data_IF_777778250561
#
_entry.id   IF_777778250561
#
_cell.length_a   1.000
_cell.length_b   1.000
_cell.length_c   1.000
_cell.angle_alpha   90.00
_cell.angle_beta   90.00
_cell.angle_gamma   90.00
#
_symmetry.space_group_name_H-M   'P 1'
#
loop_
_entity.id
_entity.type
_entity.pdbx_description
1 polymer ?
#
# COMPACT_ATOMS: atom_id res chain seq x y z
N UNK A 1 2.26 15.42 29.66
CA UNK A 1 2.34 15.50 28.51
C UNK A 1 1.02 16.36 27.68
N UNK A 2 1.55 17.72 27.84
CA UNK A 2 0.59 18.97 26.85
C UNK A 2 0.00 18.46 25.93
N UNK A 3 -1.28 18.29 25.92
CA UNK A 3 -2.18 17.26 24.78
C UNK A 3 -2.75 19.05 24.39
N UNK A 4 -2.07 19.81 22.88
CA UNK A 4 -3.13 20.46 22.84
C UNK A 4 -4.31 20.18 22.12
N UNK A 5 -5.61 20.98 22.86
CA UNK A 5 -6.93 20.86 23.03
C UNK A 5 -7.24 20.35 21.42
N UNK A 6 -6.72 21.29 20.51
CA UNK A 6 -7.31 20.97 18.96
C UNK A 6 -6.78 19.56 18.18
N UNK A 7 -6.19 18.95 18.63
CA UNK A 7 -5.58 17.46 18.27
C UNK A 7 -6.12 16.87 19.15
N UNK A 8 -6.81 16.79 20.39
CA UNK A 8 -7.41 15.83 21.49
C UNK A 8 -9.19 16.05 20.22
N UNK A 9 -9.53 17.14 20.48
CA UNK A 9 -10.83 17.37 19.74
C UNK A 9 -11.16 16.70 18.26
N UNK A 10 -9.73 16.68 17.55
CA UNK A 10 -10.17 15.64 16.02
C UNK A 10 -10.12 14.41 16.79
N UNK A 11 -8.76 14.13 17.55
CA UNK A 11 -8.91 12.50 17.44
C UNK A 11 -10.29 11.83 18.44
N UNK A 12 -10.66 13.16 18.80
CA UNK A 12 -11.97 12.27 19.00
C UNK A 12 -13.06 12.33 18.75
N UNK A 13 -13.24 13.32 17.55
CA UNK A 13 -14.47 13.04 16.62
C UNK A 13 -13.95 11.63 15.42
N UNK A 14 -12.85 11.69 15.25
CA UNK A 14 -12.33 10.62 14.38
C UNK A 14 -12.90 9.66 14.81
N UNK A 15 -12.39 9.03 16.34
CA UNK A 15 -12.43 7.92 17.27
C UNK A 15 -13.83 7.84 17.38
N UNK A 16 -15.02 8.89 16.99
CA UNK A 16 -16.72 8.72 17.67
C UNK A 16 -16.64 8.70 19.36
N UNK A 17 -15.57 8.71 19.63
CA UNK A 17 -15.70 8.77 21.59
C UNK A 17 -15.59 10.47 21.73
N UNK A 18 -16.24 10.27 23.39
CA UNK A 18 -15.66 11.76 23.88
C UNK A 18 -14.48 12.27 24.34
N UNK A 19 -14.27 13.48 24.19
CA UNK A 19 -12.70 13.86 24.99
C UNK A 19 -11.89 13.28 25.78
N UNK A 20 -12.69 13.08 27.19
CA UNK A 20 -12.38 12.55 28.19
C UNK A 20 -12.00 10.85 28.10
N UNK A 21 -13.06 10.69 27.15
CA UNK A 21 -12.25 8.72 26.95
C UNK A 21 -10.70 9.22 26.24
N UNK A 22 -10.99 9.60 25.24
CA UNK A 22 -9.55 9.82 24.43
C UNK A 22 -8.46 10.06 25.42
N UNK A 23 -8.62 11.43 26.29
CA UNK A 23 -7.63 11.74 27.41
C UNK A 23 -7.13 10.79 28.26
N UNK A 24 -7.82 9.38 28.89
CA UNK A 24 -7.81 8.21 29.96
C UNK A 24 -6.76 7.32 29.23
N UNK A 25 -7.75 6.98 27.92
CA UNK A 25 -6.78 6.14 26.66
C UNK A 25 -5.48 6.60 26.86
N UNK A 26 -5.25 7.71 26.23
CA UNK A 26 -3.92 8.50 25.57
C UNK A 26 -2.84 8.20 26.95
N UNK A 27 -3.47 8.65 28.25
CA UNK A 27 -2.28 8.16 29.33
C UNK A 27 -2.16 7.03 29.35
N UNK A 28 -2.95 5.79 29.48
CA UNK A 28 -2.58 4.82 29.45
C UNK A 28 -2.09 3.69 28.40
N UNK A 29 -1.73 4.80 26.90
CA UNK A 29 -1.17 4.19 26.02
C UNK A 29 0.51 4.77 26.32
N UNK A 30 0.31 5.69 26.74
CA UNK A 30 1.46 6.75 27.19
C UNK A 30 2.40 5.72 28.81
N UNK A 31 1.67 4.91 29.27
CA UNK A 31 2.17 4.23 30.17
C UNK A 31 2.50 2.57 29.61
N UNK A 32 2.57 2.19 28.53
CA UNK A 32 2.82 1.08 27.74
C UNK A 32 1.91 0.59 27.52
N UNK A 33 0.49 0.79 28.29
CA UNK A 33 -0.56 -0.29 28.16
C UNK A 33 -0.97 -1.07 27.18
N UNK A 34 -1.37 -2.00 26.66
CA UNK A 34 -1.96 -2.93 24.93
C UNK A 34 -2.80 -2.27 24.63
N UNK A 35 -3.20 -2.40 23.85
CA UNK A 35 -4.77 -2.06 23.53
C UNK A 35 -5.43 -3.21 23.94
N UNK A 36 -5.34 -4.34 23.82
CA UNK A 36 -6.30 -5.43 25.13
C UNK A 36 -6.37 -5.31 26.31
N UNK A 37 -4.97 -4.61 26.88
CA UNK A 37 -5.04 -4.96 28.51
C UNK A 37 -5.96 -3.58 28.53
N UNK A 38 -6.26 -2.32 27.73
CA UNK A 38 -6.68 -1.33 28.05
C UNK A 38 -8.44 -2.23 27.71
N UNK A 39 -8.56 -2.37 27.02
CA UNK A 39 -9.98 -3.17 26.71
C UNK A 39 -10.23 -3.91 27.37
N UNK A 40 -9.58 -4.49 28.03
CA UNK A 40 -10.09 -5.55 28.92
C UNK A 40 -10.15 -5.33 30.24
N UNK A 41 -9.24 -4.54 30.81
CA UNK A 41 -9.02 -4.11 32.18
C UNK A 41 -8.92 -3.19 32.60
N UNK A 42 -8.99 -2.09 31.79
CA UNK A 42 -9.57 -0.59 31.82
C UNK A 42 -10.61 0.19 31.30
N UNK A 43 -11.69 -0.38 31.58
CA UNK A 43 -12.96 -0.56 30.88
C UNK A 43 -13.98 1.01 31.84
N UNK A 44 -13.52 0.57 33.00
CA UNK A 44 -14.04 1.95 33.71
C UNK A 44 -13.82 2.94 33.46
N UNK A 45 -12.14 3.16 33.42
CA UNK A 45 -11.31 4.39 33.15
C UNK A 45 -11.31 4.87 31.72
N UNK A 46 -11.73 4.22 30.76
CA UNK A 46 -12.20 4.82 29.23
C UNK A 46 -13.59 4.79 28.78
N UNK A 47 -14.39 4.76 29.95
CA UNK A 47 -16.23 4.43 29.48
C UNK A 47 -16.14 3.55 29.06
N UNK A 48 -15.72 2.20 29.16
CA UNK A 48 -16.11 1.01 27.94
C UNK A 48 -15.66 0.91 27.00
N UNK A 49 -14.59 1.89 26.14
CA UNK A 49 -14.02 1.76 24.50
C UNK A 49 -13.55 -0.02 24.52
N UNK A 50 -14.20 -0.04 22.77
CA UNK A 50 -13.89 -1.09 22.82
C UNK A 50 -12.43 -1.03 21.99
N UNK A 51 -11.56 -2.53 21.48
CA UNK A 51 -10.61 -2.21 20.87
C UNK A 51 -10.21 -1.43 19.52
N UNK A 52 -11.41 -1.58 18.98
CA UNK A 52 -11.52 -0.81 17.51
C UNK A 52 -11.22 0.93 17.85
N UNK A 53 -12.01 1.25 18.71
CA UNK A 53 -11.56 3.04 19.29
C UNK A 53 -10.39 2.91 19.69
N UNK A 54 -10.00 2.22 20.79
CA UNK A 54 -8.81 2.32 21.30
C UNK A 54 -7.39 2.47 20.43
N UNK A 55 -7.46 1.73 19.18
CA UNK A 55 -6.91 1.61 18.10
C UNK A 55 -6.81 2.87 17.51
N UNK A 56 -8.09 3.28 16.75
CA UNK A 56 -7.85 4.44 16.24
C UNK A 56 -7.28 5.86 16.90
N UNK A 57 -7.98 5.89 18.40
CA UNK A 57 -7.20 6.50 19.46
C UNK A 57 -5.22 6.49 19.22
N UNK A 58 -4.65 5.42 19.24
CA UNK A 58 -3.36 5.29 18.88
C UNK A 58 -2.66 5.59 17.64
N UNK A 59 -3.24 5.38 16.75
CA UNK A 59 -3.20 5.70 15.58
C UNK A 59 -3.12 6.98 15.34
N UNK A 60 -4.40 7.43 15.20
CA UNK A 60 -4.57 9.00 15.12
C UNK A 60 -3.32 9.96 16.16
N UNK A 61 -3.34 9.15 17.33
CA UNK A 61 -2.29 10.28 18.13
C UNK A 61 -1.08 10.23 17.60
N UNK A 62 -0.13 9.21 17.15
CA UNK A 62 0.93 8.88 16.65
C UNK A 62 0.99 9.65 14.75
N UNK A 63 -0.26 10.02 14.27
CA UNK A 63 0.12 10.79 13.21
C UNK A 63 -0.01 12.00 13.88
N UNK A 64 -0.55 12.42 14.78
CA UNK A 64 -0.26 13.95 14.76
C UNK A 64 0.90 14.18 16.14
N UNK A 65 1.24 13.15 16.00
CA UNK A 65 2.70 13.64 17.18
C UNK A 65 4.11 13.55 16.16
N UNK A 66 3.97 12.79 14.86
CA UNK A 66 4.90 13.04 13.64
C UNK A 66 4.79 14.16 13.32
N UNK A 67 3.27 14.71 13.14
CA UNK A 67 2.61 16.09 12.34
C UNK A 67 3.30 17.22 13.13
N UNK A 68 3.40 17.00 14.14
CA UNK A 68 4.08 18.11 15.43
C UNK A 68 5.66 18.37 15.28
N UNK A 69 6.23 16.70 15.34
CA UNK A 69 7.39 16.89 14.71
C UNK A 69 8.10 17.43 13.86
N UNK A 70 7.72 17.27 12.80
CA UNK A 70 7.86 17.85 11.30
C UNK A 70 7.78 19.27 11.11
N UNK A 71 6.62 19.92 11.80
CA UNK A 71 5.89 21.37 11.85
C UNK A 71 7.73 22.03 13.01
N UNK A 72 7.34 21.22 13.69
CA UNK A 72 8.11 21.86 14.35
C UNK A 72 9.80 22.18 13.85
N UNK A 73 10.42 20.82 12.90
CA UNK A 73 11.90 21.12 12.30
C UNK A 73 11.25 21.82 10.69
N UNK A 74 10.06 22.37 10.32
CA UNK A 74 10.01 23.24 9.58
C UNK A 74 9.99 24.47 9.81
N UNK A 75 9.47 25.01 10.71
CA UNK A 75 9.40 26.45 11.29
C UNK A 75 10.78 27.11 11.68
N UNK A 76 11.70 25.96 12.28
CA UNK A 76 13.03 26.02 12.65
C UNK A 76 13.66 26.23 11.11
N UNK A 77 13.59 25.64 9.92
CA UNK A 77 14.34 25.79 9.01
C UNK A 77 13.68 27.23 7.71
N UNK A 78 12.71 27.59 8.76
CA UNK A 78 12.30 29.01 7.45
C UNK A 78 12.89 29.93 9.01
N UNK A 79 12.76 30.03 10.17
CA UNK A 79 13.29 30.97 10.94
C UNK A 79 14.88 31.20 10.71
N UNK A 80 15.53 30.10 10.53
CA UNK A 80 17.24 29.83 9.81
C UNK A 80 17.44 30.60 9.00
N UNK A 81 16.31 31.03 7.73
CA UNK A 81 16.14 31.31 6.59
C UNK A 81 16.07 33.08 6.79
N UNK A 82 15.53 33.34 7.88
CA UNK A 82 14.72 34.98 8.33
C UNK A 82 14.06 34.99 7.35
N UNK A 83 12.89 34.53 7.07
CA UNK A 83 12.06 34.29 5.72
C UNK A 83 10.43 33.68 6.81
N UNK A 84 10.27 33.69 8.25
CA UNK A 84 9.11 33.14 9.09
C UNK A 84 8.54 34.53 9.62
N UNK A 85 7.63 34.66 8.86
CA UNK A 85 6.73 36.06 8.66
C UNK A 85 5.33 34.96 10.16
N UNK A 86 4.93 36.00 10.31
CA UNK A 86 3.71 35.58 11.71
C UNK A 86 2.80 35.03 10.91
N UNK A 87 2.04 35.71 9.64
CA UNK A 87 1.07 34.99 9.20
C UNK A 87 1.43 33.12 8.40
N UNK A 88 2.66 33.03 8.20
CA UNK A 88 3.13 31.88 7.74
C UNK A 88 3.54 31.31 9.06
N UNK A 89 4.18 31.65 10.07
CA UNK A 89 3.86 31.03 11.38
C UNK A 89 2.42 30.83 11.69
N UNK A 90 1.45 31.24 11.67
CA UNK A 90 0.58 30.90 12.37
C UNK A 90 -0.26 29.78 11.36
N UNK A 91 0.08 30.03 10.18
CA UNK A 91 -0.66 29.23 8.90
C UNK A 91 0.01 27.85 9.39
N UNK A 92 1.30 27.39 9.27
CA UNK A 92 1.82 26.61 9.96
C UNK A 92 0.97 25.88 10.93
N UNK A 93 1.09 26.47 12.44
CA UNK A 93 0.51 26.35 13.63
C UNK A 93 -1.14 25.06 13.42
N UNK A 94 -1.78 26.36 12.34
CA UNK A 94 -2.91 25.66 12.11
C UNK A 94 -3.04 25.08 10.93
N UNK A 95 -2.20 24.11 10.40
CA UNK A 95 -2.07 23.31 9.73
C UNK A 95 -1.81 21.84 10.11
N UNK A 96 -2.96 20.71 9.99
CA UNK A 96 -3.31 20.02 10.24
C UNK A 96 -3.32 18.53 9.53
N UNK A 97 -2.73 18.70 8.43
CA UNK A 97 -2.69 17.69 7.21
C UNK A 97 -0.78 17.64 6.72
N UNK A 98 -0.68 16.35 6.78
CA UNK A 98 1.03 16.19 6.41
C UNK A 98 1.51 16.92 4.99
N UNK A 99 0.59 16.74 3.92
CA UNK A 99 0.43 17.13 2.58
C UNK A 99 0.49 18.86 3.00
N UNK A 100 -0.55 19.33 3.01
CA UNK A 100 -0.64 21.09 3.70
C UNK A 100 0.39 21.42 3.82
N UNK A 101 0.89 20.71 5.23
CA UNK A 101 2.07 21.22 5.43
C UNK A 101 3.39 21.51 5.25
N UNK A 102 3.73 20.15 4.46
CA UNK A 102 4.76 20.37 3.53
C UNK A 102 4.29 21.31 2.10
N UNK A 103 3.38 21.55 1.31
CA UNK A 103 3.35 22.50 0.63
C UNK A 103 3.70 23.81 0.88
N UNK A 104 3.24 24.26 2.68
CA UNK A 104 3.83 25.50 3.47
C UNK A 104 5.23 25.75 3.06
N UNK A 105 5.93 24.64 3.31
CA UNK A 105 7.41 24.44 3.38
C UNK A 105 8.07 24.61 2.19
N UNK A 106 7.64 24.05 1.07
CA UNK A 106 8.10 23.68 -0.37
C UNK A 106 9.17 25.24 -0.78
N UNK A 107 8.31 26.58 -0.85
CA UNK A 107 9.34 27.71 -1.05
C UNK A 107 10.53 27.69 -0.08
N UNK A 108 10.51 26.99 1.27
CA UNK A 108 11.27 27.14 1.87
C UNK A 108 12.50 26.16 1.67
N UNK A 109 12.28 25.05 1.40
CA UNK A 109 12.91 23.88 1.25
C UNK A 109 14.56 23.68 0.57
N UNK A 110 15.19 23.61 1.05
CA UNK A 110 16.55 23.67 0.19
C UNK A 110 16.97 22.86 -1.00
N UNK A 111 17.07 23.54 -2.37
CA UNK A 111 16.67 23.26 -3.27
C UNK A 111 18.37 23.16 -4.03
N UNK A 112 18.23 21.69 -5.01
CA UNK A 112 19.52 22.22 -6.00
C UNK A 112 19.20 23.35 -7.55
N UNK A 113 20.14 23.56 -8.07
CA UNK A 113 20.31 24.72 -8.81
C UNK A 113 19.52 24.70 -10.05
N UNK A 114 17.76 25.29 -10.09
CA UNK A 114 16.81 24.97 -10.96
C UNK A 114 17.16 25.98 -12.12
N UNK A 115 16.64 26.36 -12.76
CA UNK A 115 16.63 27.17 -13.52
C UNK A 115 15.93 28.59 -13.33
N UNK A 116 15.35 28.60 -12.42
CA UNK A 116 14.48 29.33 -11.83
C UNK A 116 15.88 30.32 -10.95
N UNK A 117 16.48 29.34 -9.60
CA UNK A 117 17.83 29.96 -8.71
C UNK A 117 18.63 30.70 -9.90
N UNK A 118 19.09 30.03 -11.08
CA UNK A 118 19.89 30.42 -11.93
C UNK A 118 20.13 31.68 -12.49
N UNK A 119 18.29 31.85 -12.78
CA UNK A 119 18.11 33.59 -13.01
C UNK A 119 17.75 34.06 -11.87
N UNK A 120 17.17 34.18 -10.85
CA UNK A 120 17.64 34.70 -9.61
C UNK A 120 19.08 34.91 -9.47
N UNK A 121 20.27 34.08 -9.37
CA UNK A 121 21.40 34.19 -9.05
C UNK A 121 22.13 35.25 -10.62
N UNK A 122 21.35 35.47 -11.41
CA UNK A 122 21.65 36.37 -13.00
C UNK A 122 21.26 37.36 -12.53
N UNK A 123 20.11 37.65 -11.38
CA UNK A 123 19.15 38.81 -10.98
C UNK A 123 17.96 39.37 -11.76
N UNK A 124 17.58 38.48 -12.18
CA UNK A 124 16.38 38.56 -12.99
C UNK A 124 15.25 38.60 -12.52
N UNK A 125 14.97 38.29 -10.97
CA UNK A 125 14.07 38.08 -9.84
C UNK A 125 13.11 39.55 -9.88
N UNK A 126 13.55 40.82 -10.20
CA UNK A 126 12.78 41.93 -10.15
C UNK A 126 12.47 42.10 -11.47
N UNK A 127 12.71 41.65 -12.92
CA UNK A 127 11.64 41.56 -13.85
C UNK A 127 10.51 40.40 -13.58
N UNK A 128 10.76 39.62 -12.64
CA UNK A 128 9.74 38.48 -12.27
C UNK A 128 8.73 39.17 -11.46
N UNK A 129 9.01 39.69 -10.94
CA UNK A 129 8.33 40.36 -9.76
C UNK A 129 7.57 41.51 -10.29
N UNK A 130 8.05 42.63 -11.90
CA UNK A 130 7.21 43.32 -12.06
C UNK A 130 6.07 42.50 -12.81
N UNK A 131 6.53 41.21 -13.66
CA UNK A 131 5.41 40.18 -14.62
C UNK A 131 4.51 40.12 -13.58
N UNK A 132 4.21 39.40 -12.47
CA UNK A 132 4.02 38.93 -11.29
C UNK A 132 2.58 39.96 -10.68
N UNK A 133 3.17 41.06 -10.29
CA UNK A 133 2.24 42.38 -10.06
C UNK A 133 1.08 42.41 -10.55
N UNK A 134 1.36 42.27 -12.00
CA UNK A 134 0.79 42.73 -12.57
C UNK A 134 0.28 43.73 -12.77
N UNK A 135 1.09 45.03 -12.26
CA UNK A 135 0.21 46.48 -12.41
C UNK A 135 1.06 47.52 -13.43
N UNK A 136 0.24 48.21 -14.31
CA UNK A 136 0.74 48.23 -15.63
C UNK A 136 1.99 49.55 -14.91
N UNK A 137 2.88 49.84 -16.19
CA UNK A 137 4.00 50.51 -15.57
C UNK A 137 4.51 51.43 -16.60
N UNK A 138 4.94 52.68 -16.40
CA UNK A 138 5.73 53.91 -17.72
C UNK A 138 6.31 52.81 -18.92
N UNK A 139 6.93 51.84 -18.35
CA UNK A 139 7.29 51.09 -19.63
C UNK A 139 6.98 49.46 -19.80
N UNK A 140 6.76 48.96 -20.91
CA UNK A 140 6.66 47.59 -21.42
C UNK A 140 7.54 46.81 -20.95
N UNK A 141 6.92 45.75 -21.05
CA UNK A 141 7.84 44.68 -20.18
C UNK A 141 9.16 44.52 -21.05
N UNK A 142 9.03 44.39 -21.93
CA UNK A 142 9.92 44.01 -23.14
C UNK A 142 10.94 45.12 -23.09
N UNK A 143 10.42 46.61 -22.89
CA UNK A 143 11.63 47.79 -22.28
C UNK A 143 12.46 47.38 -20.73
N UNK A 144 11.30 47.15 -19.95
CA UNK A 144 11.91 46.54 -19.14
C UNK A 144 12.82 45.90 -19.14
N UNK A 145 12.55 44.38 -19.88
CA UNK A 145 13.70 43.71 -20.01
C UNK A 145 14.75 43.70 -20.78
N UNK A 146 15.10 44.92 -21.62
CA UNK A 146 16.00 44.96 -22.16
C UNK A 146 17.40 46.05 -21.15
N UNK A 147 16.98 46.33 -19.86
CA UNK A 147 17.37 46.40 -18.74
C UNK A 147 18.13 45.81 -17.93
N UNK A 148 17.85 44.68 -18.31
CA UNK A 148 18.22 43.65 -17.22
C UNK A 148 19.65 42.68 -18.35
N UNK A 149 19.59 43.20 -19.52
CA UNK A 149 21.16 42.48 -20.32
C UNK A 149 22.40 42.81 -19.53
N UNK A 150 23.22 41.51 -19.21
CA UNK A 150 24.38 41.46 -18.51
C UNK A 150 24.90 40.35 -19.03
N UNK A 151 26.16 40.43 -19.76
CA UNK A 151 27.09 39.43 -20.55
C UNK A 151 28.09 39.09 -19.10
N UNK A 152 28.50 39.60 -18.32
CA UNK A 152 28.94 39.42 -17.30
C UNK A 152 27.68 38.25 -16.31
N UNK A 153 26.81 38.77 -16.01
CA UNK A 153 25.94 37.52 -15.64
C UNK A 153 24.83 36.50 -16.72
N UNK A 154 25.72 36.06 -17.49
CA UNK A 154 25.55 35.60 -18.21
C UNK A 154 24.10 35.45 -19.32
N UNK A 155 23.60 37.04 -19.10
CA UNK A 155 22.08 37.14 -20.22
C UNK A 155 22.46 38.14 -21.44
N UNK A 156 22.41 37.53 -22.58
CA UNK A 156 22.92 37.90 -23.72
C UNK A 156 21.67 38.59 -24.54
N UNK A 157 20.90 38.48 -23.80
CA UNK A 157 19.41 39.28 -24.79
C UNK A 157 18.17 39.68 -23.89
N UNK A 158 17.10 40.51 -24.35
CA UNK A 158 16.30 40.66 -23.81
C UNK A 158 14.83 39.35 -23.58
N UNK A 159 15.44 38.62 -24.43
CA UNK A 159 14.71 37.10 -24.64
C UNK A 159 15.10 36.20 -23.74
N UNK A 160 16.17 35.92 -23.17
CA UNK A 160 17.19 35.51 -22.35
C UNK A 160 16.55 35.78 -21.16
N UNK A 161 16.52 37.09 -20.61
CA UNK A 161 16.20 38.07 -19.40
C UNK A 161 14.79 37.45 -19.40
N UNK A 162 13.67 37.66 -20.24
CA UNK A 162 12.47 37.32 -20.13
C UNK A 162 12.55 35.65 -19.84
N UNK A 163 12.55 34.96 -20.35
CA UNK A 163 12.68 33.12 -20.03
C UNK A 163 13.13 33.26 -19.08
N UNK A 164 14.12 33.76 -18.48
CA UNK A 164 14.58 33.76 -17.07
C UNK A 164 13.86 33.86 -15.71
N UNK A 165 13.25 35.23 -16.43
CA UNK A 165 12.33 35.88 -15.25
C UNK A 165 10.70 35.06 -15.41
N UNK A 166 10.45 34.22 -16.78
CA UNK A 166 9.32 33.48 -16.98
C UNK A 166 9.57 31.74 -15.85
N UNK A 167 10.94 31.54 -16.14
CA UNK A 167 11.60 30.65 -14.99
C UNK A 167 11.21 30.93 -13.73
N UNK A 168 11.46 32.05 -13.28
CA UNK A 168 11.20 32.08 -11.73
C UNK A 168 10.07 32.40 -11.47
N UNK A 169 8.87 32.84 -12.47
CA UNK A 169 7.28 32.81 -12.19
C UNK A 169 6.44 31.21 -11.94
N UNK A 170 7.47 30.66 -12.82
CA UNK A 170 7.24 28.88 -13.10
C UNK A 170 7.30 28.18 -11.68
N UNK A 171 8.56 28.51 -11.31
CA UNK A 171 8.50 28.26 -9.98
C UNK A 171 8.00 28.17 -9.00
N UNK A 172 7.44 29.79 -8.74
CA UNK A 172 6.50 30.39 -7.99
C UNK A 172 4.82 29.81 -8.13
N UNK A 173 4.73 29.93 -9.16
CA UNK A 173 3.26 28.92 -9.38
C UNK A 173 3.35 27.52 -8.46
N UNK A 174 4.57 26.95 -9.64
CA UNK A 174 4.20 25.65 -8.80
C UNK A 174 4.43 24.63 -7.12
N UNK A 175 5.14 25.96 -6.36
CA UNK A 175 5.40 25.92 -5.12
C UNK A 175 3.92 26.88 -4.09
N UNK A 176 3.19 27.32 -5.13
CA UNK A 176 1.77 27.98 -4.65
C UNK A 176 0.74 26.89 -4.01
N UNK A 177 0.46 26.78 -2.61
CA UNK A 177 0.01 25.80 -1.71
C UNK A 177 -1.32 25.96 -2.14
N UNK A 178 -2.19 26.78 -2.73
CA UNK A 178 -3.65 26.99 -3.19
C UNK A 178 -3.51 26.31 -4.34
N UNK A 179 -3.07 26.21 -5.07
CA UNK A 179 -2.66 26.51 -6.91
C UNK A 179 -2.56 24.33 -6.38
N UNK A 180 -1.55 24.11 -5.85
CA UNK A 180 -1.33 22.22 -5.53
C UNK A 180 -2.28 21.87 -4.89
N UNK A 181 -2.91 22.24 -4.08
CA UNK A 181 -4.06 21.86 -3.09
C UNK A 181 -5.49 21.89 -4.29
N UNK A 182 -5.61 22.79 -5.14
CA UNK A 182 -6.64 22.65 -6.05
C UNK A 182 -6.51 21.95 -7.45
N UNK A 183 -5.56 21.84 -7.85
CA UNK A 183 -4.86 20.84 -8.63
C UNK A 183 -4.93 19.33 -8.19
N UNK A 184 -4.64 18.70 -6.90
CA UNK A 184 -4.17 17.87 -6.02
C UNK A 184 -5.91 17.05 -6.20
N UNK A 185 -6.79 17.96 -5.69
CA UNK A 185 -8.10 17.51 -5.27
C UNK A 185 -8.80 17.46 -6.95
N UNK A 186 -8.45 18.12 -8.10
CA UNK A 186 -9.03 18.01 -9.28
C UNK A 186 -8.15 16.75 -9.98
N UNK A 187 -7.28 16.39 -9.75
CA UNK A 187 -6.51 15.31 -10.28
C UNK A 187 -6.60 14.04 -9.73
N UNK A 188 -7.89 13.95 -7.70
CA UNK A 188 -7.79 13.06 -7.33
C UNK A 188 -9.39 12.70 -7.89
N UNK A 189 -10.10 13.48 -8.49
CA UNK A 189 -11.50 13.48 -8.72
C UNK A 189 -11.73 13.13 -10.27
N UNK A 190 -11.05 14.08 -10.95
CA UNK A 190 -11.17 13.96 -12.48
C UNK A 190 -10.26 12.87 -13.77
N UNK A 191 -9.13 13.10 -12.70
CA UNK A 191 -7.50 12.19 -13.51
C UNK A 191 -8.07 10.66 -14.00
N UNK A 192 -7.33 10.00 -14.68
CA UNK A 192 -7.44 8.69 -15.06
C UNK A 192 -5.93 8.09 -15.07
N UNK A 193 -6.07 6.80 -14.44
CA UNK A 193 -5.16 6.00 -14.39
C UNK A 193 -4.92 5.17 -15.64
N UNK A 194 -3.57 5.54 -16.19
CA UNK A 194 -3.43 4.89 -17.62
C UNK A 194 -2.36 3.80 -17.36
N UNK A 195 -2.53 2.83 -18.05
CA UNK A 195 -1.60 1.47 -18.36
C UNK A 195 -1.16 0.72 -19.08
N UNK A 196 0.36 0.73 -19.99
CA UNK A 196 0.37 0.34 -21.27
C UNK A 196 1.60 -0.68 -20.99
N UNK A 197 2.09 -1.35 -21.83
CA UNK A 197 2.70 -2.27 -22.01
C UNK A 197 4.07 -1.60 -22.30
N UNK A 198 5.63 -1.69 -21.27
CA UNK A 198 6.46 -1.49 -21.81
C UNK A 198 6.93 -1.73 -23.13
N UNK A 199 7.91 -0.97 -23.51
CA UNK A 199 8.14 -1.20 -25.18
C UNK A 199 9.48 -2.39 -24.97
N UNK A 200 9.43 -3.12 -26.09
CA UNK A 200 9.75 -4.91 -26.29
C UNK A 200 9.26 -5.71 -25.31
N UNK A 201 8.17 -5.50 -24.89
CA UNK A 201 7.54 -6.72 -24.06
C UNK A 201 5.78 -6.97 -24.75
N UNK A 202 5.52 -6.29 -25.65
CA UNK A 202 4.07 -6.25 -25.97
C UNK A 202 3.87 -7.75 -26.69
N UNK A 203 4.74 -8.78 -27.21
CA UNK A 203 4.56 -10.21 -27.44
C UNK A 203 4.80 -11.33 -26.88
N UNK A 204 4.87 -10.29 -25.34
CA UNK A 204 5.29 -11.56 -24.27
C UNK A 204 4.22 -11.49 -23.90
N UNK A 205 2.97 -12.47 -24.01
CA UNK A 205 1.90 -12.68 -23.16
C UNK A 205 2.39 -13.40 -21.04
N UNK A 206 1.92 -12.63 -20.79
CA UNK A 206 2.41 -11.96 -19.24
C UNK A 206 1.12 -11.82 -18.29
N UNK A 207 1.00 -12.23 -16.71
CA UNK A 207 0.07 -11.97 -15.94
C UNK A 207 -0.83 -10.62 -15.71
N UNK A 208 0.01 -9.80 -16.68
CA UNK A 208 -0.32 -8.68 -16.78
C UNK A 208 -1.39 -7.71 -17.88
N UNK A 209 -2.02 -8.98 -19.26
CA UNK A 209 -1.59 -8.56 -20.46
C UNK A 209 -3.14 -7.95 -20.39
N UNK A 210 -4.54 -7.67 -19.62
CA UNK A 210 -5.32 -6.73 -19.19
C UNK A 210 -5.36 -5.58 -19.08
N UNK A 211 -3.61 -5.45 -18.47
CA UNK A 211 -3.63 -3.99 -17.89
C UNK A 211 -2.13 -3.13 -18.96
N UNK A 212 -2.62 -4.04 -20.38
CA UNK A 212 -1.48 -3.41 -21.51
C UNK A 212 -2.02 -2.28 -21.97
N UNK A 213 -3.46 -1.83 -22.58
CA UNK A 213 -3.83 -1.16 -22.76
C UNK A 213 -4.88 -0.61 -21.76
N UNK A 214 -4.83 -0.06 -20.57
CA UNK A 214 -5.71 -0.07 -19.60
C UNK A 214 -6.02 1.61 -19.39
N UNK A 215 -7.06 1.66 -19.25
CA UNK A 215 -7.30 3.56 -18.56
C UNK A 215 -8.67 3.20 -17.34
N UNK A 216 -8.71 3.75 -15.77
CA UNK A 216 -9.60 4.24 -15.08
C UNK A 216 -9.47 5.12 -14.72
N UNK A 217 -11.02 5.52 -13.80
CA UNK A 217 -10.49 6.76 -12.93
C UNK A 217 -10.14 6.61 -11.74
N UNK A 218 -9.16 8.13 -11.47
CA UNK A 218 -8.43 7.81 -10.35
C UNK A 218 -9.50 7.84 -8.98
N UNK A 219 -10.63 8.16 -9.40
CA UNK A 219 -11.88 8.23 -8.16
C UNK A 219 -12.09 7.03 -8.11
N UNK A 220 -11.87 5.96 -9.29
CA UNK A 220 -13.11 4.72 -8.99
C UNK A 220 -11.87 3.67 -9.02
N UNK A 221 -11.12 3.41 -9.24
CA UNK A 221 -9.96 2.15 -9.39
C UNK A 221 -9.84 1.50 -8.06
N UNK A 222 -10.38 0.23 -8.70
CA UNK A 222 -10.16 -0.86 -7.42
C UNK A 222 -8.48 -0.70 -7.19
N UNK A 223 -8.89 -1.08 -5.79
CA UNK A 223 -7.34 -1.52 -4.69
C UNK A 223 -6.20 -2.53 -5.59
N UNK A 224 -6.78 -3.61 -5.79
CA UNK A 224 -6.40 -4.90 -6.57
C UNK A 224 -5.77 -4.28 -7.69
N UNK A 225 -6.59 -2.95 -8.36
CA UNK A 225 -6.21 -3.05 -9.93
C UNK A 225 -4.46 -2.17 -9.81
N UNK A 226 -4.64 -1.09 -9.44
CA UNK A 226 -3.45 0.00 -8.53
C UNK A 226 -2.87 -1.55 -8.21
N UNK A 227 -2.40 -2.50 -7.40
CA UNK A 227 -1.85 -3.23 -7.08
C UNK A 227 -0.64 -3.51 -7.78
N UNK A 228 -2.02 -4.33 -9.09
CA UNK A 228 -0.97 -5.43 -10.19
C UNK A 228 -0.71 -4.36 -10.98
N UNK A 229 -0.76 -2.93 -11.81
CA UNK A 229 -0.38 -2.34 -12.25
C UNK A 229 0.76 -2.06 -11.53
N UNK A 230 1.12 -1.32 -10.09
CA UNK A 230 1.86 -0.93 -9.58
C UNK A 230 3.14 -2.05 -9.18
N UNK A 231 2.81 -3.74 -8.91
CA UNK A 231 3.70 -4.83 -9.64
C UNK A 231 4.13 -4.61 -10.93
N UNK A 232 3.44 -5.04 -11.94
CA UNK A 232 3.48 -4.74 -13.18
C UNK A 232 4.91 -3.56 -13.37
N UNK A 233 4.66 -2.81 -13.35
CA UNK A 233 5.34 -1.22 -13.39
C UNK A 233 6.96 -1.74 -12.52
N UNK A 234 6.87 -2.11 -11.29
CA UNK A 234 8.13 -2.90 -10.68
C UNK A 234 8.67 -4.03 -11.26
N UNK A 235 8.02 -5.20 -12.43
CA UNK A 235 8.60 -6.00 -12.74
C UNK A 235 9.41 -5.41 -14.04
N UNK A 236 8.90 -4.04 -14.62
CA UNK A 236 9.40 -3.60 -15.69
C UNK A 236 8.56 -4.25 -16.94
N UNK A 237 7.31 -4.65 -17.09
CA UNK A 237 6.28 -5.06 -17.96
C UNK A 237 5.52 -3.67 -18.14
N UNK A 238 4.97 -3.35 -17.44
CA UNK A 238 3.99 -1.79 -17.74
C UNK A 238 4.81 -1.04 -17.54
N UNK A 239 3.89 0.37 -18.13
CA UNK A 239 4.24 1.97 -17.54
C UNK A 239 2.76 2.50 -16.98
N UNK A 240 3.40 2.93 -16.30
CA UNK A 240 1.82 4.08 -15.51
C UNK A 240 1.83 5.41 -15.42
N UNK A 241 0.61 6.28 -16.02
CA UNK A 241 0.83 7.59 -15.88
C UNK A 241 -0.39 7.95 -15.25
N UNK A 242 -0.79 9.06 -14.75
CA UNK A 242 -1.76 9.47 -14.07
C UNK A 242 -1.69 10.43 -15.35
N UNK A 243 -3.24 10.58 -16.11
CA UNK A 243 -3.40 11.60 -17.33
C UNK A 243 -4.96 12.45 -16.51
N UNK A 244 -4.32 14.07 -16.74
CA UNK A 244 -5.17 14.68 -16.61
C UNK A 244 -5.39 15.75 -17.86
N UNK A 245 -6.74 16.47 -18.14
CA UNK A 245 -7.27 17.62 -19.08
C UNK A 245 -6.03 18.41 -18.89
N UNK A 246 -4.97 18.47 -19.66
CA UNK A 246 -4.38 19.95 -19.37
C UNK A 246 -4.74 21.53 -19.33
N UNK A 247 -5.44 21.64 -20.73
CA UNK A 247 -6.20 22.63 -20.92
C UNK A 247 -7.37 22.83 -19.68
N UNK A 248 -7.97 22.42 -19.16
CA UNK A 248 -8.88 22.23 -17.60
C UNK A 248 -7.93 23.02 -16.62
N UNK A 249 -6.64 22.22 -16.49
CA UNK A 249 -6.19 22.39 -15.21
C UNK A 249 -4.82 24.20 -15.51
N UNK A 250 -4.86 23.87 -16.76
CA UNK A 250 -3.94 25.76 -16.95
C UNK A 250 -5.18 26.71 -16.70
N UNK A 251 -6.97 26.65 -17.25
CA UNK A 251 -7.53 27.34 -17.43
C UNK A 251 -8.24 27.87 -15.52
N UNK A 252 -7.68 26.47 -14.78
CA UNK A 252 -7.97 26.74 -13.66
C UNK A 252 -6.98 27.60 -12.77
N UNK A 253 -5.44 27.03 -13.43
CA UNK A 253 -4.57 27.69 -12.21
C UNK A 253 -4.72 29.46 -13.05
N UNK A 254 -4.29 29.72 -14.63
CA UNK A 254 -4.95 31.07 -15.05
C UNK A 254 -5.55 31.98 -14.19
N UNK A 255 -7.10 31.04 -13.68
CA UNK A 255 -8.20 32.16 -13.10
C UNK A 255 -7.63 32.36 -11.93
N UNK A 256 -6.31 31.73 -11.00
CA UNK A 256 -5.74 32.18 -10.22
C UNK A 256 -4.56 32.73 -10.02
N UNK A 257 -4.13 32.76 -10.86
CA UNK A 257 -3.04 34.18 -11.05
C UNK A 257 -3.21 35.41 -11.90
N UNK A 258 -3.83 35.40 -12.94
CA UNK A 258 -4.03 36.58 -13.95
C UNK A 258 -5.48 37.38 -13.48
N UNK A 259 -4.68 38.60 -13.24
CA UNK A 259 -6.02 39.54 -12.58
C UNK A 259 -7.32 39.79 -13.99
N UNK A 260 -6.46 40.20 -14.91
CA UNK A 260 -7.20 40.57 -16.23
C UNK A 260 -6.38 39.67 -17.84
N UNK A 261 -7.05 38.92 -18.22
CA UNK A 261 -6.51 38.47 -19.49
C UNK A 261 -6.43 39.55 -20.85
N UNK A 262 -6.86 40.93 -20.57
CA UNK A 262 -6.47 41.54 -21.28
C UNK A 262 -5.56 42.65 -20.74
N UNK A 263 -5.04 42.39 -20.17
CA UNK A 263 -3.13 42.84 -19.85
C UNK A 263 -2.15 42.20 -20.13
N UNK A 264 -1.16 43.35 -20.41
CA UNK A 264 -0.18 43.27 -21.00
C UNK A 264 0.98 42.06 -20.77
N UNK A 265 0.31 41.42 -19.16
CA UNK A 265 1.01 40.70 -18.73
C UNK A 265 0.74 39.18 -19.32
N UNK A 266 -0.25 39.51 -19.32
CA UNK A 266 -1.19 37.66 -19.50
C UNK A 266 -0.39 37.28 -20.44
N UNK A 267 -0.23 37.57 -22.26
CA UNK A 267 0.74 36.23 -22.41
C UNK A 267 1.77 35.51 -21.91
N UNK A 268 2.75 37.23 -21.32
CA UNK A 268 3.56 36.69 -20.39
C UNK A 268 3.52 35.34 -19.31
N UNK A 269 2.72 35.62 -18.50
CA UNK A 269 1.85 34.78 -17.75
C UNK A 269 1.73 33.52 -18.15
N UNK A 270 0.94 33.43 -19.07
CA UNK A 270 0.41 32.62 -20.10
C UNK A 270 1.57 31.24 -20.56
N UNK A 271 2.41 31.73 -20.63
CA UNK A 271 3.86 31.09 -20.93
C UNK A 271 4.45 30.67 -19.96
N UNK A 272 5.01 31.01 -18.92
CA UNK A 272 5.16 30.44 -17.52
C UNK A 272 4.22 30.01 -16.64
N UNK A 273 2.88 30.10 -16.91
CA UNK A 273 2.11 28.94 -16.06
C UNK A 273 1.71 27.60 -16.96
N UNK A 274 2.20 27.77 -18.37
CA UNK A 274 2.01 26.39 -19.25
C UNK A 274 3.83 25.43 -18.85
N UNK A 275 4.48 26.36 -19.05
CA UNK A 275 5.36 25.58 -17.78
C UNK A 275 5.85 25.14 -16.64
N UNK A 276 5.27 25.81 -16.08
CA UNK A 276 4.88 25.38 -14.72
C UNK A 276 4.16 24.19 -14.73
N UNK A 277 2.77 24.52 -14.90
CA UNK A 277 2.46 23.02 -15.40
C UNK A 277 2.39 21.49 -15.87
N UNK A 278 3.09 21.69 -16.84
CA UNK A 278 4.06 20.91 -18.01
C UNK A 278 5.06 19.97 -17.27
N UNK A 279 6.04 21.00 -16.53
CA UNK A 279 7.38 20.46 -16.12
C UNK A 279 7.79 20.54 -14.40
N UNK A 280 6.61 20.66 -13.79
CA UNK A 280 6.79 20.90 -12.11
C UNK A 280 5.13 20.62 -11.77
N UNK A 281 4.22 20.64 -12.35
CA UNK A 281 3.10 21.31 -11.27
C UNK A 281 2.75 19.14 -11.36
N UNK A 282 2.59 19.35 -13.20
CA UNK A 282 2.16 18.03 -13.40
C UNK A 282 2.82 16.98 -12.78
N UNK A 283 4.03 16.68 -13.01
CA UNK A 283 4.95 15.50 -12.16
C UNK A 283 5.02 15.17 -11.15
N UNK A 284 4.67 16.59 -10.29
CA UNK A 284 4.92 16.97 -8.66
C UNK A 284 3.76 16.15 -8.51
N UNK A 285 2.15 16.62 -9.01
CA UNK A 285 0.90 16.61 -8.48
C UNK A 285 0.19 14.87 -8.99
N UNK A 286 1.27 14.61 -10.07
CA UNK A 286 0.72 12.83 -10.29
C UNK A 286 1.60 11.83 -9.48
N UNK A 287 2.84 12.30 -8.33
CA UNK A 287 3.69 11.18 -7.84
C UNK A 287 2.97 11.51 -6.48
N UNK A 288 1.80 12.52 -5.88
CA UNK A 288 1.25 12.53 -4.89
C UNK A 288 0.06 11.75 -5.09
N UNK A 289 -0.76 11.98 -6.01
CA UNK A 289 -1.40 10.90 -6.76
C UNK A 289 -1.14 9.65 -6.80
N UNK A 290 -0.44 9.55 -7.55
CA UNK A 290 0.20 7.96 -7.17
C UNK A 290 0.30 7.23 -5.67
N UNK A 291 0.87 8.25 -4.75
CA UNK A 291 1.07 8.01 -3.50
C UNK A 291 -0.13 7.57 -2.41
N UNK A 292 -1.18 8.75 -2.59
CA UNK A 292 -2.57 8.55 -2.13
C UNK A 292 -3.03 6.53 -2.36
N UNK A 293 -3.18 7.08 -4.05
CA UNK A 293 -3.48 5.86 -4.64
C UNK A 293 -3.07 4.25 -3.78
N UNK A 294 -1.85 4.57 -3.65
CA UNK A 294 -1.06 3.45 -3.15
C UNK A 294 -1.16 2.87 -1.60
N UNK A 295 -1.48 4.10 -0.87
CA UNK A 295 -1.33 4.32 0.61
C UNK A 295 -3.12 3.81 0.35
N UNK A 296 -4.03 4.15 -0.17
CA UNK A 296 -5.71 3.52 0.12
C UNK A 296 -5.38 1.94 -0.37
N UNK A 297 -4.59 1.85 -1.33
CA UNK A 297 -4.69 -0.05 -2.08
C UNK A 297 -4.08 -0.88 -1.34
N UNK A 298 -3.16 -0.36 -0.41
CA UNK A 298 -2.54 -0.91 0.70
C UNK A 298 -3.45 -1.31 2.03
N UNK A 299 -4.07 0.12 1.98
CA UNK A 299 -4.83 0.07 3.59
C UNK A 299 -5.98 -1.24 3.46
N UNK A 300 -7.15 -0.82 2.07
CA UNK A 300 -7.60 -1.88 1.91
C UNK A 300 -7.34 -3.28 1.97
N UNK A 301 -6.04 -3.47 0.98
CA UNK A 301 -5.52 -5.53 0.79
C UNK A 301 -5.45 -5.35 2.37
N UNK A 302 -4.44 -4.80 3.09
CA UNK A 302 -4.21 -5.05 4.80
C UNK A 302 -5.29 -5.67 5.89
N UNK A 303 -6.46 -5.29 5.22
CA UNK A 303 -7.65 -5.12 5.73
C UNK A 303 -8.73 -6.40 5.61
N UNK A 304 -7.93 -7.15 4.12
CA UNK A 304 -8.45 -8.08 3.41
C UNK A 304 -7.94 -9.35 4.04
N UNK A 305 -6.49 -9.02 4.26
CA UNK A 305 -5.61 -10.13 5.13
C UNK A 305 -5.97 -10.03 6.28
N UNK A 306 -5.99 -8.53 7.21
CA UNK A 306 -6.77 -9.21 8.72
C UNK A 306 -7.81 -9.97 8.74
N UNK A 307 -8.80 -9.88 8.09
CA UNK A 307 -9.86 -10.33 7.70
C UNK A 307 -9.48 -12.23 8.14
N UNK A 308 -9.06 -12.73 6.74
CA UNK A 308 -8.74 -13.67 6.60
C UNK A 308 -7.71 -14.46 7.49
N UNK A 309 -7.11 -13.53 8.15
CA UNK A 309 -5.61 -14.09 9.41
C UNK A 309 -6.65 -14.34 10.73
N UNK A 310 -8.00 -13.24 10.84
CA UNK A 310 -8.60 -13.62 11.95
C UNK A 310 -9.46 -14.76 12.07
N UNK A 311 -10.37 -15.00 10.81
CA UNK A 311 -10.96 -16.09 10.64
C UNK A 311 -10.65 -17.60 10.50
N UNK A 312 -8.66 -17.30 10.08
CA UNK A 312 -7.64 -18.75 10.20
C UNK A 312 -7.61 -18.65 11.55
N UNK A 313 -6.96 -17.58 12.50
CA UNK A 313 -7.04 -17.86 13.93
C UNK A 313 -8.05 -18.48 14.90
N UNK A 314 -9.45 -18.27 14.54
CA UNK A 314 -10.42 -18.06 15.15
C UNK A 314 -11.12 -19.37 14.97
N UNK A 315 -10.94 -20.10 13.94
CA UNK A 315 -11.44 -20.89 13.30
C UNK A 315 -11.35 -22.00 14.28
N UNK A 316 -12.74 -22.72 14.67
CA UNK A 316 -13.01 -23.86 15.33
C UNK A 316 -12.01 -24.95 15.64
N UNK A 317 -11.44 -25.25 17.16
CA UNK A 317 -10.14 -26.45 16.77
C UNK A 317 -10.91 -27.82 16.81
N UNK A 318 -10.37 -28.76 16.02
CA UNK A 318 -11.07 -30.07 15.71
C UNK A 318 -10.93 -30.68 17.11
N UNK A 319 -9.68 -30.64 18.24
CA UNK A 319 -9.93 -31.21 19.36
C UNK A 319 -8.82 -32.23 19.69
N UNK A 320 -8.48 -32.21 20.87
CA UNK A 320 -7.52 -33.50 20.96
C UNK A 320 -7.92 -34.73 20.07
N UNK A 321 -7.43 -35.13 19.45
CA UNK A 321 -7.59 -36.18 18.06
C UNK A 321 -6.59 -36.61 17.32
N UNK A 322 -6.15 -37.95 16.54
CA UNK A 322 -4.91 -38.59 15.98
C UNK A 322 -5.20 -37.33 15.22
N UNK A 323 -4.28 -37.01 14.17
CA UNK A 323 -4.59 -36.39 12.56
C UNK A 323 -3.54 -36.65 11.60
N UNK A 324 -3.88 -37.04 10.36
CA UNK A 324 -2.80 -37.17 9.37
C UNK A 324 -2.81 -35.87 8.60
N UNK A 325 -2.18 -35.69 8.55
CA UNK A 325 -1.55 -34.43 7.69
C UNK A 325 -0.90 -35.06 6.43
N UNK A 326 -1.34 -33.88 5.72
CA UNK A 326 -0.87 -34.33 4.19
C UNK A 326 -0.77 -33.34 3.14
N UNK A 327 0.25 -32.77 3.11
CA UNK A 327 0.86 -31.52 2.21
C UNK A 327 0.86 -32.04 0.78
N UNK A 328 -0.35 -31.62 -0.29
CA UNK A 328 -0.14 -32.02 -1.39
C UNK A 328 0.99 -31.83 -2.05
N UNK A 329 1.28 -32.30 -3.64
CA UNK A 329 2.11 -32.51 -4.34
C UNK A 329 2.66 -32.74 -5.32
N UNK A 330 2.70 -32.77 -7.27
CA UNK A 330 3.20 -33.70 -8.29
C UNK A 330 4.44 -34.15 -8.03
N UNK A 331 5.69 -33.30 -8.32
CA UNK A 331 6.76 -34.13 -8.88
C UNK A 331 7.68 -34.22 -7.58
N UNK A 332 7.29 -33.74 -6.34
CA UNK A 332 8.20 -33.99 -5.30
C UNK A 332 7.23 -35.05 -4.53
N UNK A 333 6.32 -35.33 -4.74
CA UNK A 333 5.30 -36.06 -3.75
C UNK A 333 4.72 -35.08 -2.94
N UNK A 334 3.22 -36.05 -2.43
CA UNK A 334 2.41 -35.27 -0.93
C UNK A 334 3.66 -36.41 0.08
N UNK A 335 3.55 -35.18 1.19
CA UNK A 335 4.10 -35.55 2.59
C UNK A 335 3.44 -35.93 3.23
N UNK A 336 3.26 -37.05 4.42
CA UNK A 336 1.95 -37.09 5.09
C UNK A 336 3.03 -37.20 6.44
N UNK A 337 2.35 -36.80 7.12
CA UNK A 337 2.47 -36.65 8.82
C UNK A 337 1.35 -37.16 9.75
N UNK A 338 1.80 -37.57 11.11
CA UNK A 338 0.84 -38.18 11.69
C UNK A 338 1.18 -37.69 12.74
N UNK A 339 0.17 -36.95 14.27
CA UNK A 339 0.14 -36.80 15.21
C UNK A 339 -0.24 -37.65 15.68
N UNK A 340 -0.75 -37.59 17.43
CA UNK A 340 -1.50 -38.05 18.25
C UNK A 340 -2.21 -37.12 18.43
N UNK A 341 -3.47 -37.38 20.07
CA UNK A 341 -4.14 -36.34 20.33
C UNK A 341 -3.48 -35.06 20.86
N UNK A 342 -2.26 -35.34 21.44
CA UNK A 342 -1.95 -34.18 22.39
C UNK A 342 -0.60 -33.33 21.10
N UNK A 343 -1.10 -33.33 19.65
CA UNK A 343 0.06 -32.90 18.59
C UNK A 343 1.61 -33.50 18.91
N UNK A 344 1.47 -34.54 19.09
CA UNK A 344 3.25 -35.28 19.27
C UNK A 344 2.88 -36.03 17.78
N UNK A 345 4.19 -35.50 17.66
CA UNK A 345 4.76 -36.46 15.91
C UNK A 345 4.92 -38.15 16.21
N UNK A 346 4.31 -39.11 14.96
CA UNK A 346 3.95 -40.26 15.78
C UNK A 346 5.30 -40.94 14.18
N UNK A 347 4.91 -40.13 13.30
CA UNK A 347 5.70 -41.01 11.85
C UNK A 347 5.50 -39.87 10.51
N UNK A 348 6.16 -40.27 9.87
CA UNK A 348 5.75 -39.10 8.49
C UNK A 348 6.05 -40.29 7.15
N UNK A 349 5.55 -39.64 5.69
CA UNK A 349 5.99 -40.53 4.68
C UNK A 349 5.36 -39.55 3.57
N UNK A 350 6.23 -40.68 1.94
CA UNK A 350 6.19 -39.78 0.96
C UNK A 350 5.50 -40.53 -0.10
N UNK A 351 4.09 -40.10 -0.95
CA UNK A 351 3.38 -40.87 -0.99
C UNK A 351 3.36 -40.72 -2.70
N UNK A 352 3.16 -40.99 -3.76
CA UNK A 352 2.92 -40.14 -5.18
C UNK A 352 1.80 -40.92 -5.75
N UNK A 353 0.77 -40.75 -5.39
CA UNK A 353 -0.78 -40.79 -6.22
C UNK A 353 -0.96 -40.05 -7.37
N UNK A 354 -0.21 -38.80 -7.59
CA UNK A 354 -0.61 -37.98 -8.73
C UNK A 354 0.59 -37.92 -9.87
N UNK A 355 0.38 -37.89 -10.68
CA UNK A 355 1.42 -37.49 -12.03
C UNK A 355 2.76 -36.93 -11.46
N UNK A 356 4.28 -37.27 -11.97
CA UNK A 356 4.65 -38.45 -13.02
C UNK A 356 4.99 -39.58 -12.73
N UNK A 357 4.60 -39.82 -11.50
CA UNK A 357 4.75 -41.29 -10.79
C UNK A 357 3.33 -42.26 -10.55
N UNK A 358 2.96 -41.69 -10.52
CA UNK A 358 1.32 -42.35 -10.25
C UNK A 358 1.00 -43.33 -10.15
N UNK A 359 1.56 -43.55 -8.90
CA UNK A 359 1.89 -44.88 -7.81
C UNK A 359 0.83 -45.18 -7.02
N UNK A 360 -0.85 -44.84 -7.59
CA UNK A 360 -1.91 -44.58 -6.24
C UNK A 360 -1.89 -46.10 -5.67
N UNK A 361 -1.57 -47.37 -5.92
CA UNK A 361 -2.14 -48.10 -5.01
C UNK A 361 -0.63 -48.17 -3.86
N UNK A 362 0.66 -47.86 -3.99
CA UNK A 362 1.73 -47.90 -3.34
C UNK A 362 1.15 -46.69 -1.92
N UNK A 363 0.52 -45.68 -2.57
CA UNK A 363 0.31 -44.27 -1.70
C UNK A 363 -1.69 -44.75 -0.96
N UNK A 364 -2.31 -45.71 -1.13
CA UNK A 364 -3.16 -46.27 -0.59
C UNK A 364 -2.55 -47.31 0.23
N UNK A 365 -2.05 -48.05 0.02
CA UNK A 365 -1.30 -49.17 1.48
C UNK A 365 -1.05 -48.43 2.06
N UNK A 366 0.41 -47.51 1.99
CA UNK A 366 0.58 -46.21 2.89
C UNK A 366 -0.23 -45.97 3.79
N UNK A 367 -1.30 -44.80 3.48
CA UNK A 367 -2.54 -44.32 4.05
C UNK A 367 -3.20 -45.06 5.01
N UNK A 368 -3.20 -46.60 4.45
CA UNK A 368 -4.17 -47.66 5.30
C UNK A 368 -3.10 -48.30 6.36
N UNK A 369 -2.05 -48.27 6.35
CA UNK A 369 -1.39 -48.77 7.80
C UNK A 369 -1.09 -47.72 8.43
N UNK A 370 -1.12 -46.24 8.23
CA UNK A 370 -0.68 -45.46 9.39
C UNK A 370 -2.38 -44.95 9.57
N UNK A 371 -3.52 -44.93 8.99
CA UNK A 371 -4.67 -44.91 9.69
C UNK A 371 -5.05 -45.93 10.77
N UNK A 372 -4.38 -46.81 10.54
CA UNK A 372 -4.57 -47.82 11.73
C UNK A 372 -3.55 -48.17 12.79
N UNK A 373 -2.39 -47.96 12.36
CA UNK A 373 -1.56 -48.38 13.35
C UNK A 373 -1.48 -47.16 14.76
N UNK A 374 -2.33 -45.74 14.35
CA UNK A 374 -1.92 -44.78 15.08
C UNK A 374 -3.37 -43.59 15.48
N UNK A 375 -4.16 -44.90 15.20
CA UNK A 375 -5.91 -44.95 15.38
C UNK A 375 -6.26 -43.02 14.81
N UNK A 376 -6.34 -42.79 13.62
CA UNK A 376 -6.15 -41.45 12.91
C UNK A 376 -7.89 -41.21 12.89
N UNK A 377 -8.51 -40.17 13.32
CA UNK A 377 -9.98 -39.74 13.33
C UNK A 377 -10.20 -38.91 12.35
N UNK A 378 -8.84 -37.75 12.06
CA UNK A 378 -9.09 -36.69 10.56
C UNK A 378 -7.93 -36.68 10.06
N UNK A 379 -7.54 -36.81 8.43
CA UNK A 379 -7.25 -36.24 7.75
C UNK A 379 -7.41 -34.42 7.40
N UNK A 380 -6.36 -34.01 7.57
CA UNK A 380 -6.07 -32.89 7.15
C UNK A 380 -5.39 -32.67 6.22
N UNK A 381 -5.81 -31.85 4.79
CA UNK A 381 -5.23 -31.91 3.34
C UNK A 381 -4.96 -30.24 3.34
N UNK A 382 -3.82 -29.84 3.05
CA UNK A 382 -3.02 -28.53 2.38
C UNK A 382 -3.68 -27.98 0.99
N UNK A 383 -4.38 -26.77 1.08
CA UNK A 383 -4.38 -26.17 0.04
C UNK A 383 -3.85 -25.87 -0.89
N UNK A 384 -2.56 -26.30 -1.28
CA UNK A 384 -1.44 -25.42 -2.17
C UNK A 384 -1.76 -26.46 -3.44
N UNK A 385 -0.63 -25.99 -3.95
CA UNK A 385 -0.53 -27.28 -5.52
C UNK A 385 -0.81 -28.55 -5.22
N UNK A 386 -1.97 -29.34 -6.40
CA UNK A 386 -2.09 -30.63 -6.78
C UNK A 386 -2.65 -30.56 -5.06
N UNK A 387 -3.66 -29.86 -4.52
CA UNK A 387 -4.94 -30.17 -3.59
C UNK A 387 -5.91 -30.74 -3.61
N UNK A 388 -6.56 -30.36 -5.07
CA UNK A 388 -7.98 -30.87 -5.53
C UNK A 388 -7.89 -32.04 -6.14
N UNK A 389 -6.45 -32.53 -6.77
CA UNK A 389 -6.04 -34.11 -7.24
C UNK A 389 -5.89 -34.93 -5.65
N UNK A 390 -5.59 -34.30 -4.99
CA UNK A 390 -4.90 -35.23 -3.41
C UNK A 390 -6.41 -34.79 -2.56
N UNK A 391 -7.06 -34.05 -2.46
CA UNK A 391 -8.45 -34.56 -1.91
C UNK A 391 -9.59 -35.54 -2.84
N UNK A 392 -9.68 -35.46 -3.78
CA UNK A 392 -10.23 -36.85 -5.19
C UNK A 392 -9.83 -37.70 -4.70
N UNK A 393 -8.32 -38.26 -4.76
CA UNK A 393 -7.71 -38.95 -4.34
C UNK A 393 -7.54 -39.45 -2.87
N UNK A 394 -7.83 -39.24 -1.92
CA UNK A 394 -8.31 -39.19 -0.66
C UNK A 394 -9.40 -39.43 -0.38
N UNK A 395 -10.60 -39.04 -0.51
CA UNK A 395 -11.68 -39.23 -0.68
C UNK A 395 -12.14 -40.72 -1.58
N UNK A 396 -11.39 -40.44 -2.68
CA UNK A 396 -11.38 -42.63 -3.09
C UNK A 396 -11.17 -43.47 -2.59
N UNK A 397 -10.01 -42.63 -1.62
CA UNK A 397 -9.52 -44.18 -0.63
C UNK A 397 -9.80 -44.04 0.35
N UNK A 398 -10.64 -42.98 0.82
CA UNK A 398 -11.83 -43.36 2.29
C UNK A 398 -13.29 -44.20 1.95
N UNK A 399 -13.59 -44.23 0.43
CA UNK A 399 -14.53 -44.83 -0.10
C UNK A 399 -14.14 -46.62 -0.20
N UNK A 400 -13.10 -46.89 -0.35
CA UNK A 400 -12.63 -47.88 -0.47
C UNK A 400 -12.48 -48.41 0.99
N UNK A 401 -11.81 -47.73 1.82
CA UNK A 401 -11.38 -48.03 2.95
C UNK A 401 -13.01 -48.64 3.69
N UNK A 402 -14.04 -47.76 3.72
CA UNK A 402 -15.70 -47.85 4.04
C UNK A 402 -15.65 -49.36 3.52
N UNK A 403 -15.82 -49.63 2.22
CA UNK A 403 -16.37 -50.45 1.41
C UNK A 403 -15.91 -51.92 1.86
N UNK A 404 -14.82 -52.32 2.78
CA UNK A 404 -14.00 -53.21 3.24
C UNK A 404 -12.95 -53.95 1.88
N UNK A 405 -13.11 -53.03 1.08
CA UNK A 405 -11.71 -53.61 -0.17
C UNK A 405 -10.41 -53.61 0.06
N UNK A 406 -9.38 -54.74 -0.04
CA UNK A 406 -8.67 -55.42 0.36
C UNK A 406 -7.02 -54.21 -0.06
N UNK A 407 -6.70 -53.49 0.87
CA UNK A 407 -5.22 -53.01 -0.18
C UNK A 407 -4.05 -53.47 0.11
N UNK A 408 -4.18 -54.96 -1.03
CA UNK A 408 -3.35 -56.25 -0.63
C UNK A 408 -1.54 -55.24 -0.82
N UNK A 409 -0.99 -55.38 -0.26
CA UNK A 409 0.79 -54.44 -0.12
C UNK A 409 1.40 -55.11 -1.61
N UNK A 410 1.54 -54.20 -2.30
CA UNK A 410 3.25 -54.46 -2.95
C UNK A 410 4.06 -54.40 -1.67
N UNK A 411 5.28 -55.03 -1.43
CA UNK A 411 6.53 -55.06 -0.59
C UNK A 411 6.59 -53.75 -0.43
N UNK A 412 6.95 -53.26 1.27
CA UNK A 412 7.26 -52.15 1.49
C UNK A 412 8.78 -51.81 0.62
N UNK A 413 9.15 -50.83 -0.05
CA UNK A 413 10.73 -50.48 -0.84
C UNK A 413 11.19 -49.87 0.54
N UNK A 414 12.48 -50.59 1.15
CA UNK A 414 12.98 -50.04 2.35
C UNK A 414 13.47 -48.49 1.97
N UNK A 415 13.11 -47.95 3.07
CA UNK A 415 13.91 -46.77 3.31
C UNK A 415 15.03 -46.40 2.79
N UNK A 416 15.75 -46.06 1.70
CA UNK A 416 16.96 -45.76 1.03
C UNK A 416 17.10 -43.94 1.64
N UNK A 417 17.83 -43.85 3.34
CA UNK A 417 18.17 -42.63 3.63
C UNK A 417 19.41 -42.78 2.54
N UNK A 418 19.95 -41.92 2.50
CA UNK A 418 21.16 -40.65 2.83
C UNK A 418 21.30 -39.72 3.51
N UNK A 419 22.11 -40.39 4.46
CA UNK A 419 22.82 -39.61 5.63
C UNK A 419 23.79 -38.25 5.12
N UNK A 420 22.76 -36.99 5.34
CA UNK A 420 23.74 -35.85 5.00
C UNK A 420 22.43 -34.82 4.95
N UNK A 421 22.18 -33.84 5.56
CA UNK A 421 23.34 -33.35 6.63
C UNK A 421 22.58 -32.79 8.43
N UNK A 422 23.12 -33.44 9.05
CA UNK A 422 23.01 -32.63 10.30
C UNK A 422 23.89 -31.41 10.79
N UNK A 423 24.03 -29.88 10.16
CA UNK A 423 23.61 -28.88 10.33
C UNK A 423 23.30 -27.61 9.81
N UNK A 424 22.30 -27.27 10.43
CA UNK A 424 22.56 -26.24 11.48
C UNK A 424 21.47 -26.51 12.72
N UNK A 425 20.97 -26.55 13.56
CA UNK A 425 20.18 -26.44 15.19
C UNK A 425 20.80 -25.30 15.79
N UNK A 426 21.00 -24.31 15.46
CA UNK A 426 20.90 -23.29 15.94
C UNK A 426 19.25 -22.73 16.27
N UNK A 427 18.34 -23.49 17.33
CA UNK A 427 17.01 -23.52 17.17
C UNK A 427 16.11 -23.55 15.98
N UNK A 428 15.37 -24.56 16.14
CA UNK A 428 13.80 -24.26 15.36
C UNK A 428 12.89 -23.72 16.31
N UNK A 429 13.43 -22.28 16.48
CA UNK A 429 12.51 -21.14 16.80
C UNK A 429 11.37 -21.03 15.45
N UNK A 430 10.96 -21.87 14.92
CA UNK A 430 9.28 -21.38 14.52
C UNK A 430 7.91 -22.51 14.34
N UNK A 431 7.15 -22.02 14.89
CA UNK A 431 5.84 -22.26 14.60
C UNK A 431 5.59 -22.18 13.49
N UNK A 432 5.41 -23.37 12.16
CA UNK A 432 5.33 -23.43 11.08
C UNK A 432 4.31 -22.06 10.30
N UNK A 433 5.01 -21.09 10.02
CA UNK A 433 3.84 -19.82 9.65
C UNK A 433 2.89 -21.18 8.08
N UNK A 434 1.73 -20.41 8.52
CA UNK A 434 1.32 -21.11 7.17
C UNK A 434 1.17 -20.62 6.16
N UNK A 435 0.85 -21.67 4.86
CA UNK A 435 1.99 -20.89 3.50
C UNK A 435 1.51 -20.01 2.87
N UNK A 436 1.88 -19.32 2.50
CA UNK A 436 1.96 -17.66 1.38
C UNK A 436 0.77 -17.48 1.41
N UNK A 437 0.27 -16.53 1.46
CA UNK A 437 -0.70 -15.59 1.02
C UNK A 437 -0.02 -14.78 -0.32
N UNK A 438 -0.16 -15.74 -1.44
CA UNK A 438 0.24 -15.31 -2.43
C UNK A 438 -0.69 -15.82 -3.91
N UNK A 439 -1.64 -15.17 -4.20
CA UNK A 439 -2.38 -15.14 -5.61
C UNK A 439 -3.64 -15.59 -4.82
N UNK A 440 -4.54 -14.72 -5.10
CA UNK A 440 -5.96 -14.63 -6.21
C UNK A 440 -6.71 -13.49 -6.13
N UNK A 441 -5.99 -11.99 -6.37
CA UNK A 441 -7.08 -10.64 -6.94
C UNK A 441 -6.56 -10.81 -8.21
N UNK A 442 -7.83 -11.75 -8.28
CA UNK A 442 -8.37 -11.83 -9.83
C UNK A 442 -9.51 -12.69 -10.03
N UNK A 443 -10.36 -11.89 -10.74
CA UNK A 443 -11.72 -12.49 -11.75
C UNK A 443 -12.91 -12.33 -10.73
N UNK A 444 -13.95 -11.64 -10.78
CA UNK A 444 -15.22 -11.84 -9.69
C UNK A 444 -16.32 -12.92 -10.36
N UNK A 445 -16.18 -13.52 -10.91
CA UNK A 445 -16.71 -14.69 -12.05
C UNK A 445 -17.03 -15.80 -11.39
N UNK A 446 -16.58 -16.71 -10.41
CA UNK A 446 -16.74 -17.60 -9.52
C UNK A 446 -17.91 -17.53 -8.71
N UNK A 447 -18.82 -18.74 -8.70
CA UNK A 447 -20.27 -18.62 -7.90
C UNK A 447 -19.25 -19.11 -6.20
N UNK A 448 -19.60 -18.50 -5.43
CA UNK A 448 -19.62 -18.55 -4.16
C UNK A 448 -20.24 -19.94 -3.80
N UNK A 449 -19.38 -20.91 -3.57
CA UNK A 449 -19.82 -22.29 -2.73
C UNK A 449 -19.46 -21.50 -1.20
N UNK A 450 -20.40 -22.07 -0.82
CA UNK A 450 -20.37 -21.74 0.88
C UNK A 450 -19.31 -22.73 1.56
N UNK A 451 -18.26 -21.89 2.39
CA UNK A 451 -17.34 -22.87 3.35
C UNK A 451 -17.87 -23.42 4.55
N UNK A 452 -19.09 -24.43 4.17
CA UNK A 452 -19.11 -25.27 5.04
C UNK A 452 -18.73 -26.77 4.84
N UNK A 453 -18.68 -27.89 5.33
CA UNK A 453 -18.38 -28.83 5.37
C UNK A 453 -17.09 -29.62 4.14
N UNK A 454 -15.99 -29.66 4.76
CA UNK A 454 -14.71 -30.57 4.70
C UNK A 454 -13.99 -31.09 5.95
N UNK A 455 -15.27 -31.32 6.35
CA UNK A 455 -14.48 -31.88 7.97
C UNK A 455 -15.51 -33.06 7.91
N UNK A 456 -14.95 -34.75 7.34
CA UNK A 456 -15.17 -36.01 7.78
C UNK A 456 -14.72 -36.30 8.49
N UNK A 457 -16.23 -35.91 9.55
CA UNK A 457 -15.69 -36.50 10.96
C UNK A 457 -16.91 -38.24 10.66
N UNK A 458 -16.46 -39.08 11.37
CA UNK A 458 -16.81 -40.57 11.58
C UNK A 458 -17.13 -40.27 12.75
N UNK A 459 -18.82 -40.22 12.82
CA UNK A 459 -19.26 -40.93 14.61
C UNK A 459 -19.21 -42.45 14.32
N UNK A 460 -18.33 -43.02 15.00
CA UNK A 460 -18.45 -44.49 15.61
C UNK A 460 -18.92 -44.78 16.76
N UNK A 461 -20.97 -44.73 16.45
CA UNK A 461 -21.37 -45.88 17.66
C UNK A 461 -20.94 -47.49 18.15
N UNK A 462 -20.90 -47.44 18.82
CA UNK A 462 -21.05 -48.57 19.99
C UNK A 462 -22.40 -48.53 20.12
N UNK A 463 -23.24 -49.96 20.52
CA UNK A 463 -22.84 -51.32 20.62
C UNK A 463 -24.09 -52.15 19.91
N UNK A 464 -24.41 -53.85 20.39
CA UNK A 464 -23.66 -54.42 21.44
C UNK A 464 -22.72 -55.70 21.24
#
# INVERSE_FOLDING_TARGET
>A
MELDQIILGKISKEARVSLKQTEATLVLLADQATVPFIARYRKEVTGNLDEVQIRIIAERHEYYKELRARRTTILKSIEEQGNLTEDLRNKIQDCYEKNELEDLYLPYKPKRKTKATVAIDRGLEPLARFIWEQVPGEKSIEELAETFINSEKGVSSKEEALEGALHIIAEWVSENPEIRKTLRQMTLQEAVVVSKVAKGKAEQKTKYDMYYDFREPVAKIPSHRVLAIRRGVKEQILTSTIEMDGEKALSLISGQVIKDPHMPFAPFLEIALKDSYERLLNPGIQTEVRAVLKERSDSEAIKVFEANLANLLLAAPAGPIGVMGIDPGFRTGCKVAVVDETGKFLEHATIHPHDPKKNILGAESTLYRLLHQHNIKAIAIGNGTASRETDAFVRNFLRKYQSGESFDAEKPIPNEAPAAARDSAESASTVAAPAEVAQSAASPDTPSIDFADSVALTETVEAP
#
